data_IF_348295574132
#
_entry.id   IF_348295574132
#
_cell.length_a   1.000
_cell.length_b   1.000
_cell.length_c   1.000
_cell.angle_alpha   90.00
_cell.angle_beta   90.00
_cell.angle_gamma   90.00
#
_symmetry.space_group_name_H-M   'P 1'
#
loop_
_entity.id
_entity.type
_entity.pdbx_description
1 polymer ?
#
# COMPACT_ATOMS: atom_id res chain seq x y z
N UNK A 1 -3.91 17.83 -10.00
CA UNK A 1 -2.37 18.75 -9.95
C UNK A 1 -1.38 18.17 -9.28
N UNK A 2 -0.42 17.44 -9.73
CA UNK A 2 0.70 16.85 -8.94
C UNK A 2 1.83 17.79 -9.36
N UNK A 3 2.07 18.22 -7.83
CA UNK A 3 3.82 18.54 -7.94
C UNK A 3 4.61 17.58 -7.76
N UNK A 4 5.85 17.16 -8.15
CA UNK A 4 6.79 16.24 -8.31
C UNK A 4 7.68 16.89 -7.69
N UNK A 5 8.09 16.87 -6.59
CA UNK A 5 9.02 17.24 -5.83
C UNK A 5 10.44 16.10 -6.36
N UNK A 6 11.67 16.48 -7.18
CA UNK A 6 12.56 15.81 -7.15
C UNK A 6 13.87 16.09 -6.10
N UNK A 7 14.03 14.94 -5.71
CA UNK A 7 15.00 14.60 -4.41
C UNK A 7 16.22 14.16 -4.41
N UNK A 8 17.13 14.36 -4.55
CA UNK A 8 18.89 13.59 -4.08
C UNK A 8 18.86 12.73 -5.69
N UNK A 9 20.12 13.56 -5.79
CA UNK A 9 21.30 12.67 -6.77
C UNK A 9 22.40 11.81 -5.96
N UNK A 10 22.80 11.12 -6.33
CA UNK A 10 23.44 9.79 -5.73
C UNK A 10 24.50 9.33 -7.34
N UNK A 11 25.39 10.19 -7.79
CA UNK A 11 26.61 9.88 -8.69
C UNK A 11 27.58 8.50 -8.35
N UNK A 12 27.16 7.73 -8.81
CA UNK A 12 28.80 6.66 -8.32
C UNK A 12 29.21 6.47 -9.74
N UNK A 13 30.28 7.18 -9.46
CA UNK A 13 31.24 6.85 -10.72
C UNK A 13 32.28 5.57 -10.18
N UNK A 14 32.52 4.41 -11.45
CA UNK A 14 33.12 3.25 -10.59
C UNK A 14 34.42 3.66 -11.92
N UNK A 15 35.16 4.06 -11.94
CA UNK A 15 36.65 4.46 -12.91
C UNK A 15 37.22 3.22 -12.58
N UNK A 16 37.18 2.27 -13.57
CA UNK A 16 38.42 1.15 -13.55
C UNK A 16 40.02 2.13 -13.99
N UNK A 17 40.90 2.35 -12.91
CA UNK A 17 41.86 3.25 -13.10
C UNK A 17 42.92 3.27 -14.19
N UNK A 18 43.79 4.09 -14.56
CA UNK A 18 44.62 4.06 -15.66
C UNK A 18 44.55 5.30 -16.30
N UNK A 19 45.14 6.38 -14.87
CA UNK A 19 45.48 7.95 -15.62
C UNK A 19 46.21 8.46 -16.17
N UNK A 20 45.72 9.76 -17.09
CA UNK A 20 46.72 10.92 -16.92
C UNK A 20 46.14 11.97 -17.98
N UNK A 21 45.97 13.37 -17.04
CA UNK A 21 46.08 14.55 -18.11
C UNK A 21 44.83 15.34 -18.26
N UNK A 22 44.30 16.51 -17.73
CA UNK A 22 43.34 17.62 -18.12
C UNK A 22 43.10 17.81 -19.16
N UNK A 23 42.21 17.87 -20.34
CA UNK A 23 41.91 18.77 -21.49
C UNK A 23 40.34 18.67 -21.62
N UNK A 24 39.67 19.85 -20.79
CA UNK A 24 38.70 20.23 -20.51
C UNK A 24 37.85 20.52 -22.33
N UNK A 25 37.42 19.43 -23.02
CA UNK A 25 36.93 19.41 -24.68
C UNK A 25 35.64 18.57 -24.28
N UNK A 26 34.45 18.76 -24.49
CA UNK A 26 32.95 18.29 -24.82
C UNK A 26 32.72 16.80 -25.39
N UNK A 27 32.89 15.63 -24.46
CA UNK A 27 32.17 14.59 -24.78
C UNK A 27 30.96 14.56 -25.08
N UNK A 28 30.14 13.81 -25.85
CA UNK A 28 28.86 14.14 -25.81
C UNK A 28 28.33 12.82 -24.79
N UNK A 29 27.81 13.13 -24.13
CA UNK A 29 27.00 12.11 -22.70
C UNK A 29 25.49 11.43 -23.32
N UNK A 30 25.57 10.72 -23.52
CA UNK A 30 24.49 10.01 -23.89
C UNK A 30 23.57 9.73 -22.38
N UNK A 31 22.28 9.69 -22.29
CA UNK A 31 21.04 9.15 -21.06
C UNK A 31 20.25 8.44 -21.40
N UNK A 32 20.14 6.90 -21.17
CA UNK A 32 19.74 5.95 -21.50
C UNK A 32 18.67 5.30 -20.39
N UNK A 33 17.11 5.40 -19.96
CA UNK A 33 16.50 5.14 -18.86
C UNK A 33 16.31 3.65 -19.45
N UNK A 34 16.85 2.59 -17.99
CA UNK A 34 17.53 1.25 -18.21
C UNK A 34 16.39 0.46 -16.91
N UNK A 35 15.66 1.27 -16.29
CA UNK A 35 14.78 0.61 -14.91
C UNK A 35 13.80 1.74 -14.83
N UNK A 36 12.28 1.04 -14.52
CA UNK A 36 11.67 2.09 -13.89
C UNK A 36 11.67 1.14 -12.18
N UNK A 37 11.24 1.68 -11.52
CA UNK A 37 10.20 0.73 -10.20
C UNK A 37 9.22 2.00 -9.50
N UNK A 38 7.96 1.55 -9.30
CA UNK A 38 6.69 2.59 -8.69
C UNK A 38 6.40 1.63 -7.90
N UNK A 39 6.75 2.64 -6.57
CA UNK A 39 5.56 2.25 -5.72
C UNK A 39 4.39 3.26 -5.51
N UNK A 40 3.31 2.59 -5.16
CA UNK A 40 2.22 3.61 -4.99
C UNK A 40 1.35 3.33 -3.68
N UNK A 41 0.72 3.91 -2.79
CA UNK A 41 0.20 4.12 -2.09
C UNK A 41 -1.66 3.65 -2.96
N UNK A 42 -2.32 2.43 -2.11
CA UNK A 42 -3.55 2.74 -2.87
C UNK A 42 -4.40 3.82 -2.79
N UNK A 43 -5.29 3.89 -3.68
CA UNK A 43 -6.37 5.13 -3.81
C UNK A 43 -7.23 5.10 -2.21
N UNK A 44 -8.08 6.70 -2.47
CA UNK A 44 -9.02 6.57 -1.43
C UNK A 44 -9.76 5.55 -1.03
N UNK A 45 -10.37 5.21 0.52
CA UNK A 45 -10.88 4.36 1.24
C UNK A 45 -11.48 4.66 2.13
N UNK A 46 -12.47 3.78 2.12
CA UNK A 46 -13.28 3.83 3.52
C UNK A 46 -13.01 3.32 5.23
N UNK A 47 -13.14 3.63 6.17
CA UNK A 47 -12.16 3.57 7.13
C UNK A 47 -12.16 2.17 7.72
N UNK A 48 -10.99 1.53 8.23
CA UNK A 48 -11.07 0.07 8.69
C UNK A 48 -11.52 0.05 10.31
N UNK A 49 -12.70 0.94 10.92
CA UNK A 49 -13.18 1.12 12.38
C UNK A 49 -14.33 2.02 12.33
N UNK A 50 -15.36 1.63 12.97
CA UNK A 50 -16.73 2.44 13.12
C UNK A 50 -16.17 3.47 13.99
N UNK A 51 -16.86 4.76 13.89
CA UNK A 51 -16.86 5.60 15.56
C UNK A 51 -17.42 5.62 16.19
N UNK A 52 -19.09 6.19 15.54
CA UNK A 52 -20.33 5.87 16.10
C UNK A 52 -21.06 4.87 16.73
N UNK A 53 -21.33 4.33 17.67
CA UNK A 53 -22.40 3.71 18.30
C UNK A 53 -23.24 3.13 17.42
N UNK A 54 -24.30 4.00 16.65
CA UNK A 54 -25.09 3.97 15.52
C UNK A 54 -24.50 3.34 14.32
N UNK A 55 -24.33 1.91 14.20
CA UNK A 55 -23.45 1.24 13.17
C UNK A 55 -24.50 1.76 11.90
N UNK A 56 -25.66 1.65 11.81
CA UNK A 56 -26.86 1.80 10.38
C UNK A 56 -26.43 3.27 9.49
N UNK A 57 -26.21 4.42 10.39
CA UNK A 57 -25.63 5.66 10.07
C UNK A 57 -24.35 5.48 9.61
N UNK A 58 -23.39 4.59 10.04
CA UNK A 58 -22.12 4.71 9.17
C UNK A 58 -22.16 3.49 8.11
N UNK A 59 -22.98 2.67 8.29
CA UNK A 59 -23.13 2.16 7.05
C UNK A 59 -23.71 2.82 5.85
N UNK A 60 -24.88 3.78 5.98
CA UNK A 60 -25.24 4.45 4.95
C UNK A 60 -24.60 5.30 4.34
N UNK A 61 -23.65 5.74 5.03
CA UNK A 61 -22.59 7.05 4.96
C UNK A 61 -21.45 6.04 3.99
N UNK A 62 -21.15 5.14 4.47
CA UNK A 62 -20.06 4.70 3.74
C UNK A 62 -19.83 3.72 2.99
N UNK A 63 -21.03 2.75 2.44
CA UNK A 63 -21.49 2.06 1.83
C UNK A 63 -21.82 2.67 0.18
N UNK A 64 -22.09 3.89 0.41
CA UNK A 64 -22.99 4.61 -0.14
C UNK A 64 -21.56 5.36 -1.58
N UNK A 65 -20.29 5.07 -0.80
CA UNK A 65 -18.68 5.61 -1.30
C UNK A 65 -18.37 4.84 -2.05
N UNK A 66 -18.34 3.14 -1.33
CA UNK A 66 -17.39 2.38 -2.21
C UNK A 66 -18.07 2.59 -3.71
N UNK A 67 -16.83 1.85 -4.29
CA UNK A 67 -16.91 2.25 -5.95
C UNK A 67 -17.59 0.93 -6.22
N UNK A 68 -18.66 1.11 -7.37
CA UNK A 68 -19.88 0.39 -7.39
C UNK A 68 -19.09 -0.42 -8.72
N UNK A 69 -18.16 -0.57 -9.38
CA UNK A 69 -17.28 -1.61 -10.10
C UNK A 69 -16.40 -2.76 -9.37
N UNK A 70 -16.20 -2.14 -8.35
CA UNK A 70 -15.26 -3.05 -7.05
C UNK A 70 -16.21 -3.44 -5.66
N UNK A 71 -17.64 -2.89 -5.95
CA UNK A 71 -18.35 -3.66 -4.57
C UNK A 71 -18.74 -4.67 -4.32
N UNK A 72 -18.27 -4.54 -3.23
CA UNK A 72 -18.65 -6.38 -2.45
C UNK A 72 -20.17 -6.22 -2.25
N UNK A 73 -20.88 -5.36 -2.78
CA UNK A 73 -22.21 -5.18 -2.30
C UNK A 73 -23.19 -5.98 -3.94
N UNK A 74 -22.28 -5.91 -4.95
CA UNK A 74 -22.85 -6.72 -6.03
C UNK A 74 -22.30 -7.59 -6.70
N UNK A 75 -23.24 -8.92 -5.90
CA UNK A 75 -22.84 -10.24 -6.94
C UNK A 75 -22.90 -10.15 -8.20
N UNK A 76 -21.72 -10.72 -9.06
CA UNK A 76 -21.41 -10.69 -10.51
C UNK A 76 -23.33 -11.53 -10.58
N UNK A 77 -23.55 -11.05 -11.70
CA UNK A 77 -25.10 -12.13 -12.39
C UNK A 77 -25.13 -13.21 -13.22
N UNK A 78 -23.93 -14.23 -12.06
CA UNK A 78 -23.96 -15.19 -12.78
C UNK A 78 -23.69 -16.28 -11.61
N UNK A 79 -24.08 -16.22 -10.43
CA UNK A 79 -24.37 -17.53 -8.88
C UNK A 79 -25.83 -17.43 -9.32
N UNK A 80 -26.60 -18.12 -9.73
CA UNK A 80 -27.71 -18.23 -9.71
C UNK A 80 -27.32 -19.94 -10.35
N UNK A 81 -27.02 -20.63 -9.53
CA UNK A 81 -26.98 -22.51 -9.81
C UNK A 81 -26.64 -23.73 -8.90
N UNK A 82 -26.91 -23.72 -7.66
CA UNK A 82 -26.63 -25.60 -7.66
C UNK A 82 -25.62 -25.71 -5.94
N UNK A 83 -26.57 -25.50 -5.15
CA UNK A 83 -26.18 -27.05 -4.42
C UNK A 83 -24.91 -26.86 -3.00
N UNK A 84 -25.38 -26.95 -2.27
CA UNK A 84 -24.85 -27.55 -0.52
C UNK A 84 -23.91 -28.38 -1.06
N UNK A 85 -23.08 -28.13 -0.32
CA UNK A 85 -22.42 -29.09 0.87
C UNK A 85 -21.03 -29.40 1.54
N UNK A 86 -20.78 -29.72 2.63
CA UNK A 86 -20.29 -29.83 3.88
C UNK A 86 -18.73 -29.33 3.44
N UNK A 87 -17.75 -28.55 4.57
CA UNK A 87 -16.68 -29.45 5.54
C UNK A 87 -16.14 -28.41 6.38
N UNK A 88 -16.10 -29.25 7.39
CA UNK A 88 -15.49 -28.80 9.06
C UNK A 88 -14.66 -29.31 9.04
N UNK A 89 -13.17 -28.50 9.41
CA UNK A 89 -11.91 -28.58 9.99
C UNK A 89 -11.46 -27.79 11.41
N UNK A 90 -10.78 -28.31 12.10
CA UNK A 90 -10.98 -27.16 13.05
C UNK A 90 -8.94 -27.16 13.10
N UNK A 91 -8.53 -25.55 12.94
CA UNK A 91 -7.21 -25.46 14.00
C UNK A 91 -5.97 -25.57 13.99
N UNK A 92 -4.72 -24.78 14.44
CA UNK A 92 -4.60 -24.02 15.20
C UNK A 92 -3.80 -22.51 15.52
N UNK A 93 -4.11 -21.08 15.66
CA UNK A 93 -3.18 -19.86 16.33
C UNK A 93 -3.52 -18.94 16.06
N UNK A 94 -4.51 -18.46 16.39
CA UNK A 94 -4.29 -17.11 17.02
C UNK A 94 -4.13 -16.05 16.57
N UNK A 95 -4.97 -14.87 16.40
CA UNK A 95 -5.29 -13.79 17.22
C UNK A 95 -6.92 -13.85 17.02
N UNK A 96 -7.78 -14.34 17.59
CA UNK A 96 -9.22 -13.91 17.90
C UNK A 96 -9.22 -12.54 18.35
N UNK A 97 -9.64 -11.86 17.44
CA UNK A 97 -10.58 -10.66 17.37
C UNK A 97 -12.07 -10.81 17.53
N UNK A 98 -12.18 -11.78 19.37
CA UNK A 98 -13.84 -11.72 19.20
C UNK A 98 -14.20 -10.35 19.22
N UNK A 99 -14.98 -10.24 17.83
CA UNK A 99 -16.25 -9.31 17.78
C UNK A 99 -17.24 -10.52 18.61
N UNK A 100 -17.87 -9.77 20.00
CA UNK A 100 -18.97 -10.88 20.36
C UNK A 100 -20.08 -10.33 19.45
N UNK A 101 -20.40 -9.32 18.59
CA UNK A 101 -21.96 -8.62 18.09
C UNK A 101 -21.97 -8.43 16.70
N UNK A 102 -20.99 -9.15 15.81
CA UNK A 102 -21.03 -8.97 14.54
C UNK A 102 -22.18 -10.60 14.33
N UNK A 103 -23.20 -10.52 13.87
CA UNK A 103 -24.34 -11.80 13.64
C UNK A 103 -23.43 -12.71 12.90
N UNK A 104 -23.47 -14.17 12.96
CA UNK A 104 -22.49 -15.36 12.45
C UNK A 104 -22.77 -15.07 10.67
N UNK A 105 -24.28 -14.58 10.48
CA UNK A 105 -24.24 -14.72 8.74
C UNK A 105 -23.71 -13.31 8.16
N UNK A 106 -23.32 -12.80 8.80
CA UNK A 106 -22.77 -10.92 8.30
C UNK A 106 -21.86 -11.64 8.39
N UNK A 107 -20.61 -12.04 9.10
CA UNK A 107 -19.23 -12.16 9.22
C UNK A 107 -19.23 -13.79 7.83
N UNK A 108 -19.80 -14.36 7.86
CA UNK A 108 -19.91 -15.39 6.77
C UNK A 108 -20.01 -14.47 5.66
N UNK A 109 -20.64 -13.76 5.26
CA UNK A 109 -20.79 -12.97 3.88
C UNK A 109 -19.99 -12.07 3.59
N UNK A 110 -19.51 -11.62 4.93
CA UNK A 110 -18.08 -10.85 4.80
C UNK A 110 -16.90 -11.32 4.02
N UNK A 111 -16.82 -12.85 4.80
CA UNK A 111 -15.27 -13.58 4.39
C UNK A 111 -15.58 -14.17 3.15
N UNK A 112 -16.99 -14.33 2.53
CA UNK A 112 -17.18 -15.00 1.14
C UNK A 112 -16.60 -13.64 0.15
N UNK A 113 -16.92 -12.09 1.01
CA UNK A 113 -16.61 -10.63 -0.02
C UNK A 113 -15.11 -10.95 0.02
N UNK A 114 -13.84 -11.27 0.83
CA UNK A 114 -12.83 -11.12 0.63
C UNK A 114 -12.20 -12.28 0.20
N UNK A 115 -12.51 -13.34 -0.53
CA UNK A 115 -12.26 -14.43 -1.43
C UNK A 115 -12.18 -13.84 -2.44
N UNK A 116 -10.33 -14.00 -3.08
CA UNK A 116 -9.87 -14.09 -4.18
C UNK A 116 -10.91 -14.56 -5.98
N UNK A 117 -11.58 -14.89 -5.58
CA UNK A 117 -12.18 -15.40 -6.71
C UNK A 117 -13.35 -14.80 -6.90
N UNK A 118 -13.91 -13.82 -5.94
CA UNK A 118 -14.93 -12.68 -6.31
C UNK A 118 -14.43 -11.29 -6.52
N UNK A 119 -12.99 -11.30 -5.50
CA UNK A 119 -12.36 -10.03 -6.52
C UNK A 119 -11.75 -10.25 -7.53
N UNK A 120 -11.15 -11.18 -8.21
CA UNK A 120 -10.59 -10.89 -9.71
C UNK A 120 -12.10 -10.79 -10.71
N UNK A 121 -13.06 -11.26 -10.51
CA UNK A 121 -14.21 -10.98 -11.09
C UNK A 121 -14.66 -9.96 -11.39
N UNK A 122 -14.28 -8.68 -10.07
CA UNK A 122 -14.20 -7.82 -9.98
C UNK A 122 -13.27 -6.71 -11.05
N UNK A 123 -12.06 -7.17 -11.43
CA UNK A 123 -11.27 -6.67 -12.10
C UNK A 123 -11.59 -6.22 -13.58
N UNK A 124 -11.80 -4.70 -13.64
CA UNK A 124 -11.60 -4.32 -14.85
C UNK A 124 -11.26 -4.80 -16.16
N UNK A 125 -9.69 -5.25 -16.37
CA UNK A 125 -8.57 -5.49 -17.09
C UNK A 125 -7.44 -6.12 -16.37
N UNK A 126 -7.57 -6.97 -15.03
CA UNK A 126 -6.73 -7.46 -14.84
C UNK A 126 -7.14 -8.84 -14.94
N UNK A 127 -6.03 -9.92 -14.03
CA UNK A 127 -6.16 -10.90 -13.14
C UNK A 127 -5.21 -11.07 -12.36
N UNK A 128 -5.81 -12.22 -11.25
CA UNK A 128 -4.69 -12.48 -10.44
C UNK A 128 -3.93 -13.56 -10.73
N UNK A 129 -2.45 -13.40 -10.22
CA UNK A 129 -1.73 -14.32 -10.30
C UNK A 129 -0.84 -14.80 -8.96
N UNK A 130 -0.45 -15.83 -8.67
CA UNK A 130 0.37 -16.05 -7.21
C UNK A 130 1.59 -16.73 -7.19
N UNK A 131 2.57 -16.76 -7.05
CA UNK A 131 3.95 -17.37 -6.99
C UNK A 131 4.44 -17.68 -5.56
N UNK A 132 4.82 -18.62 -5.42
CA UNK A 132 5.86 -19.18 -4.28
C UNK A 132 6.75 -18.31 -3.64
N UNK A 133 7.58 -17.56 -4.75
CA UNK A 133 8.21 -16.51 -4.84
C UNK A 133 7.83 -15.45 -5.72
N UNK A 134 7.20 -14.62 -6.03
CA UNK A 134 6.98 -13.40 -7.04
C UNK A 134 7.75 -12.88 -7.30
N UNK A 135 9.05 -13.03 -6.65
CA UNK A 135 10.33 -12.00 -7.12
C UNK A 135 11.13 -12.61 -8.05
N UNK A 136 11.40 -14.47 -7.18
CA UNK A 136 12.20 -15.45 -8.01
C UNK A 136 11.50 -16.41 -9.46
N UNK A 137 10.18 -16.30 -9.39
CA UNK A 137 9.58 -17.20 -10.36
C UNK A 137 9.86 -18.48 -10.11
N UNK A 138 9.16 -19.23 -8.94
CA UNK A 138 9.09 -20.04 -8.80
C UNK A 138 7.92 -20.94 -9.34
N UNK A 139 8.19 -22.28 -9.58
CA UNK A 139 7.69 -23.19 -10.91
C UNK A 139 5.85 -23.49 -9.84
N UNK A 140 5.49 -23.15 -8.79
CA UNK A 140 4.42 -23.11 -8.61
C UNK A 140 3.63 -22.25 -8.91
N UNK A 141 2.10 -21.82 -9.90
CA UNK A 141 1.43 -20.83 -10.38
C UNK A 141 0.45 -21.02 -9.99
N UNK A 142 -0.30 -19.97 -9.31
CA UNK A 142 -2.07 -19.95 -9.38
C UNK A 142 -2.66 -19.02 -10.33
N UNK A 143 -3.14 -19.29 -11.11
CA UNK A 143 -4.08 -18.25 -12.35
C UNK A 143 -5.54 -18.21 -11.95
N UNK A 144 -5.96 -16.66 -11.99
CA UNK A 144 -7.25 -16.63 -11.41
C UNK A 144 -7.88 -16.92 -13.02
N UNK A 145 -7.27 -17.30 -13.72
CA UNK A 145 -8.34 -17.79 -15.23
C UNK A 145 -8.05 -19.10 -15.36
N UNK A 146 -7.70 -19.75 -14.28
CA UNK A 146 -7.48 -21.42 -14.33
C UNK A 146 -8.31 -21.77 -13.38
N UNK A 147 -9.73 -22.24 -13.80
CA UNK A 147 -10.76 -22.38 -12.52
C UNK A 147 -10.58 -24.51 -11.71
N UNK A 148 -9.43 -25.02 -12.51
CA UNK A 148 -9.22 -26.39 -11.59
C UNK A 148 -8.01 -26.04 -11.08
N UNK A 149 -7.30 -25.47 -11.26
CA UNK A 149 -6.04 -24.96 -10.30
C UNK A 149 -6.33 -24.20 -8.74
N UNK A 150 -7.63 -23.17 -9.63
CA UNK A 150 -8.01 -22.16 -8.55
C UNK A 150 -9.23 -22.82 -7.67
N UNK A 151 -10.11 -24.03 -7.57
CA UNK A 151 -11.14 -24.99 -7.52
C UNK A 151 -10.49 -25.09 -6.17
N UNK A 152 -9.08 -25.39 -5.90
CA UNK A 152 -8.58 -26.51 -4.50
C UNK A 152 -7.59 -25.77 -4.10
N UNK A 153 -8.12 -23.96 -3.67
CA UNK A 153 -7.80 -23.22 -2.87
C UNK A 153 -8.66 -22.29 -2.45
N UNK A 154 -9.76 -22.86 -1.96
CA UNK A 154 -11.27 -22.45 -2.46
C UNK A 154 -11.16 -21.34 -0.76
N UNK A 155 -10.06 -20.96 0.13
CA UNK A 155 -9.67 -19.71 0.97
C UNK A 155 -8.27 -19.12 0.84
N UNK A 156 -8.37 -18.79 -0.42
CA UNK A 156 -7.20 -17.71 -0.76
C UNK A 156 -8.15 -16.18 -0.28
N UNK A 157 -8.37 -15.94 1.18
CA UNK A 157 -8.79 -14.21 1.65
C UNK A 157 -7.95 -13.61 1.51
N UNK A 158 -8.18 -12.41 1.35
CA UNK A 158 -7.30 -11.25 1.74
C UNK A 158 -7.27 -11.06 3.13
N UNK A 159 -6.76 -10.14 3.47
CA UNK A 159 -6.18 -9.49 5.13
C UNK A 159 -7.58 -9.27 5.73
N UNK A 160 -8.58 -8.66 4.65
CA UNK A 160 -10.20 -8.13 4.96
C UNK A 160 -10.90 -8.86 5.48
N UNK A 161 -10.61 -10.33 5.43
CA UNK A 161 -11.17 -11.37 6.41
C UNK A 161 -12.01 -11.13 7.89
N UNK A 162 -11.28 -10.20 8.41
CA UNK A 162 -11.25 -9.25 9.78
C UNK A 162 -12.03 -8.57 10.49
N UNK A 163 -12.18 -7.85 9.02
CA UNK A 163 -13.26 -6.38 9.10
C UNK A 163 -14.99 -7.15 9.33
N UNK A 164 -15.46 -6.13 9.76
CA UNK A 164 -17.09 -6.74 10.77
C UNK A 164 -18.18 -5.90 10.03
N UNK A 165 -17.98 -4.95 9.05
CA UNK A 165 -18.80 -4.59 7.75
C UNK A 165 -18.04 -5.49 6.37
N UNK A 166 -18.62 -5.20 5.25
CA UNK A 166 -18.75 -5.43 4.04
C UNK A 166 -17.77 -4.23 3.62
N UNK A 167 -18.36 -2.77 3.62
CA UNK A 167 -17.50 -1.43 3.76
C UNK A 167 -16.28 -1.20 4.24
N UNK A 168 -15.95 -1.98 4.97
CA UNK A 168 -14.57 -1.26 5.77
C UNK A 168 -13.99 -1.43 4.71
N UNK A 169 -12.48 -0.70 4.55
CA UNK A 169 -11.46 -0.85 4.25
C UNK A 169 -11.60 -0.69 2.69
N UNK A 170 -12.66 -0.22 1.92
CA UNK A 170 -12.80 -0.31 0.25
C UNK A 170 -12.66 0.60 -0.46
N UNK A 171 -11.92 0.66 -1.49
CA UNK A 171 -12.34 1.54 -2.64
C UNK A 171 -12.78 2.22 -3.00
N UNK A 172 -12.78 3.70 -2.58
CA UNK A 172 -14.29 4.60 -2.90
C UNK A 172 -13.95 4.90 -4.25
N UNK A 173 -15.27 5.26 -4.94
CA UNK A 173 -15.09 6.03 -6.61
C UNK A 173 -13.70 7.29 -6.80
N UNK A 174 -13.46 8.29 -5.39
CA UNK A 174 -12.52 8.91 -5.15
C UNK A 174 -11.61 8.08 -5.70
N UNK A 175 -10.76 6.94 -4.81
CA UNK A 175 -9.76 6.32 -4.62
C UNK A 175 -9.59 5.99 -6.05
N UNK A 176 -10.62 5.43 -6.73
CA UNK A 176 -10.83 4.94 -8.27
C UNK A 176 -9.88 5.83 -9.86
N UNK A 177 -10.41 6.97 -9.39
CA UNK A 177 -10.10 8.59 -10.14
C UNK A 177 -9.03 8.75 -9.93
N UNK A 178 -8.61 8.44 -8.57
CA UNK A 178 -6.80 8.84 -7.80
C UNK A 178 -5.65 8.06 -8.78
N UNK A 179 -6.33 6.86 -9.12
CA UNK A 179 -5.43 5.61 -9.17
C UNK A 179 -5.56 5.88 -10.59
N UNK A 180 -6.61 6.34 -11.44
CA UNK A 180 -6.36 6.36 -12.98
C UNK A 180 -5.71 7.71 -13.49
N UNK A 181 -5.95 8.45 -12.62
CA UNK A 181 -5.10 9.40 -12.78
C UNK A 181 -3.35 9.09 -12.79
N UNK A 182 -2.66 8.59 -11.65
CA UNK A 182 -1.59 7.82 -11.64
C UNK A 182 -1.66 7.34 -12.71
N UNK A 183 -1.96 6.38 -13.39
CA UNK A 183 -1.97 5.74 -14.51
C UNK A 183 -1.54 6.57 -15.76
N UNK A 184 -2.68 7.62 -16.04
CA UNK A 184 -2.06 8.76 -16.74
C UNK A 184 -1.13 9.67 -16.87
N UNK A 185 -0.59 9.74 -15.75
CA UNK A 185 0.88 10.55 -15.45
C UNK A 185 1.82 9.53 -15.88
N UNK A 186 1.75 8.51 -15.37
CA UNK A 186 2.72 7.62 -15.93
C UNK A 186 2.83 6.83 -17.30
N UNK A 187 1.56 7.35 -17.97
CA UNK A 187 1.24 7.24 -19.79
C UNK A 187 2.26 7.79 -20.18
N UNK A 188 1.72 9.26 -19.67
CA UNK A 188 2.46 10.29 -20.03
C UNK A 188 3.98 10.65 -20.54
N UNK A 189 4.08 10.51 -19.00
CA UNK A 189 5.79 10.38 -19.15
C UNK A 189 6.78 9.35 -19.62
N UNK A 190 6.30 7.78 -19.65
CA UNK A 190 6.91 6.63 -19.82
C UNK A 190 6.63 5.93 -21.34
N UNK A 191 5.48 6.37 -21.85
CA UNK A 191 5.04 6.47 -23.41
C UNK A 191 5.28 7.25 -23.82
N UNK A 192 4.23 8.91 -23.57
CA UNK A 192 4.31 9.61 -24.44
C UNK A 192 6.00 10.41 -24.87
N UNK A 193 6.32 10.77 -23.47
CA UNK A 193 7.51 11.95 -23.34
C UNK A 193 8.77 10.63 -23.88
N UNK A 194 8.97 9.59 -23.02
CA UNK A 194 10.36 8.88 -23.13
C UNK A 194 10.54 8.07 -23.78
N UNK A 195 9.27 6.91 -24.45
CA UNK A 195 8.91 6.31 -25.14
C UNK A 195 9.76 4.38 -24.43
N UNK A 196 9.86 5.05 -23.62
CA UNK A 196 10.52 3.92 -22.33
C UNK A 196 9.29 2.61 -22.64
N UNK A 197 8.08 2.70 -22.77
CA UNK A 197 7.45 1.70 -22.80
C UNK A 197 6.57 1.88 -24.13
N UNK A 198 6.04 0.60 -24.68
CA UNK A 198 5.09 0.91 -26.19
C UNK A 198 4.05 1.61 -25.73
N UNK A 199 3.39 1.71 -27.13
CA UNK A 199 1.99 2.51 -26.81
C UNK A 199 0.64 2.04 -26.18
N UNK A 200 0.95 0.42 -26.67
CA UNK A 200 0.18 -0.53 -26.75
C UNK A 200 0.71 -1.66 -26.21
N UNK A 201 -0.08 -2.31 -24.90
CA UNK A 201 0.21 -3.39 -24.17
C UNK A 201 0.00 -4.81 -24.71
N UNK A 202 0.36 -6.09 -25.29
CA UNK A 202 0.19 -7.47 -26.21
C UNK A 202 -0.01 -8.45 -25.22
N UNK A 203 -1.26 -8.53 -24.70
CA UNK A 203 -1.54 -10.18 -23.98
C UNK A 203 -0.82 -11.18 -25.02
N UNK A 204 -0.20 -12.33 -24.00
CA UNK A 204 0.08 -13.27 -24.83
C UNK A 204 -0.31 -14.52 -24.34
N UNK A 205 -0.42 -15.88 -25.10
CA UNK A 205 -1.30 -16.82 -25.06
C UNK A 205 -0.64 -17.58 -23.47
N UNK A 206 0.63 -17.08 -22.82
CA UNK A 206 0.93 -17.88 -21.71
C UNK A 206 1.12 -17.31 -20.12
N UNK A 207 0.80 -16.07 -20.40
CA UNK A 207 0.95 -14.94 -19.22
C UNK A 207 2.31 -14.65 -19.11
N UNK A 208 3.57 -14.96 -19.62
CA UNK A 208 4.53 -15.28 -19.44
C UNK A 208 5.56 -13.97 -20.78
N UNK A 209 4.60 -13.61 -22.03
CA UNK A 209 5.30 -12.56 -23.17
C UNK A 209 6.37 -11.95 -22.87
N UNK A 210 7.32 -11.80 -22.44
CA UNK A 210 8.54 -10.84 -22.31
C UNK A 210 8.94 -10.31 -23.26
N UNK A 211 8.08 -9.93 -24.16
CA UNK A 211 7.90 -8.79 -24.81
C UNK A 211 7.25 -7.55 -23.93
N UNK A 212 6.91 -7.44 -22.84
CA UNK A 212 5.93 -6.64 -22.61
C UNK A 212 7.07 -6.28 -21.30
N UNK A 213 7.93 -4.93 -21.12
CA UNK A 213 8.71 -4.63 -20.14
C UNK A 213 7.83 -4.23 -18.99
N UNK A 214 6.95 -4.79 -18.32
CA UNK A 214 5.73 -4.52 -17.38
C UNK A 214 5.98 -5.47 -16.45
N UNK A 215 5.93 -5.34 -15.14
CA UNK A 215 5.72 -6.32 -13.95
C UNK A 215 4.92 -5.86 -13.35
N UNK A 216 3.80 -6.33 -12.57
CA UNK A 216 2.93 -5.34 -11.74
C UNK A 216 2.75 -5.96 -10.26
N UNK A 217 2.85 -5.73 -9.19
CA UNK A 217 2.62 -6.40 -8.41
C UNK A 217 1.68 -5.86 -7.06
N UNK A 218 1.14 -6.65 -6.43
CA UNK A 218 -0.13 -5.57 -5.07
C UNK A 218 0.53 -7.03 -3.81
N UNK A 219 0.02 -5.80 -2.66
CA UNK A 219 -0.02 -6.57 -1.03
C UNK A 219 -1.45 -7.75 -1.28
N UNK A 220 -1.46 -8.54 -0.97
CA UNK A 220 -2.83 -9.36 -0.46
C UNK A 220 -3.79 -8.54 0.45
N UNK A 221 -4.75 -7.44 -0.25
CA UNK A 221 -5.98 -6.67 -0.11
C UNK A 221 -6.48 -6.55 -0.98
N UNK A 222 -7.72 -6.22 -1.33
CA UNK A 222 -9.12 -5.97 -2.43
C UNK A 222 -8.57 -4.61 -2.69
N UNK A 223 -8.60 -3.57 -1.85
CA UNK A 223 -8.06 -2.04 -2.23
C UNK A 223 -6.69 -1.82 -2.49
N UNK A 224 -5.65 -2.92 -2.83
CA UNK A 224 -4.70 -2.38 -3.37
C UNK A 224 -4.43 -3.41 -4.49
N UNK A 225 -5.30 -4.52 -4.96
CA UNK A 225 -5.45 -4.54 -6.35
C UNK A 225 -6.33 -3.88 -7.33
N UNK A 226 -7.31 -3.51 -6.49
CA UNK A 226 -8.04 -2.63 -7.20
C UNK A 226 -7.71 -1.02 -7.55
N UNK A 227 -6.85 -0.83 -6.73
CA UNK A 227 -6.15 0.26 -6.94
C UNK A 227 -5.00 0.12 -8.18
N UNK A 228 -4.49 -0.95 -8.65
CA UNK A 228 -3.36 -1.10 -8.88
C UNK A 228 -4.05 -1.37 -10.61
N UNK A 229 -5.02 -2.36 -10.77
CA UNK A 229 -6.19 -2.17 -11.74
C UNK A 229 -7.02 -0.99 -12.45
N UNK A 230 -7.57 -0.35 -11.57
CA UNK A 230 -7.60 1.49 -11.63
C UNK A 230 -6.27 1.85 -12.39
N UNK A 231 -5.16 1.90 -11.89
CA UNK A 231 -3.96 2.67 -12.57
C UNK A 231 -3.27 2.43 -13.66
N UNK A 232 -3.99 0.34 -14.16
CA UNK A 232 -3.34 0.05 -15.54
C UNK A 232 -5.02 0.51 -16.58
N UNK A 233 -5.71 0.80 -15.42
CA UNK A 233 -6.78 1.75 -16.74
C UNK A 233 -6.43 3.19 -16.75
N UNK A 234 -5.68 3.74 -16.39
CA UNK A 234 -4.95 4.92 -16.96
C UNK A 234 -4.07 4.63 -17.30
N UNK A 235 -2.81 3.66 -17.43
CA UNK A 235 -1.68 3.47 -18.08
C UNK A 235 -1.59 3.19 -19.39
N UNK A 236 -2.77 1.68 -19.70
CA UNK A 236 -3.03 1.34 -20.87
C UNK A 236 -4.64 1.18 -20.72
N UNK A 237 -5.32 1.71 -21.32
CA UNK A 237 -6.70 2.01 -21.20
C UNK A 237 -7.14 0.05 -22.17
N UNK A 238 -8.21 0.07 -22.07
CA UNK A 238 -8.62 -1.47 -22.74
C UNK A 238 -8.37 -0.83 -24.21
N UNK A 239 -8.38 0.35 -25.13
CA UNK A 239 -8.61 0.88 -26.76
C UNK A 239 -6.88 0.35 -26.67
N UNK A 240 -5.97 0.72 -25.84
CA UNK A 240 -4.58 0.22 -25.82
C UNK A 240 -3.88 -1.43 -25.41
N UNK A 241 -4.92 -1.74 -25.91
CA UNK A 241 -4.53 -3.56 -25.54
C UNK A 241 -5.36 -4.33 -26.83
N UNK A 242 -4.23 -5.55 -27.02
CA UNK A 242 -4.08 -6.10 -28.06
C UNK A 242 -3.73 -7.79 -27.29
N UNK A 243 -4.08 -8.52 -28.32
CA UNK A 243 -4.04 -9.74 -27.75
C UNK A 243 -5.25 -10.79 -27.19
N UNK A 244 -5.54 -12.10 -27.26
CA UNK A 244 -6.83 -12.56 -27.01
C UNK A 244 -7.35 -12.06 -25.73
N UNK A 245 -7.03 -11.82 -24.76
CA UNK A 245 -7.89 -11.63 -23.27
C UNK A 245 -7.35 -10.05 -22.81
N UNK A 246 -6.49 -9.56 -23.85
CA UNK A 246 -6.36 -7.81 -23.45
C UNK A 246 -5.96 -7.76 -21.42
N UNK A 247 -5.89 -8.65 -21.23
CA UNK A 247 -5.78 -8.53 -19.23
C UNK A 247 -4.45 -8.40 -19.63
N UNK A 248 -3.78 -7.92 -17.85
CA UNK A 248 -2.89 -7.33 -17.76
C UNK A 248 -2.37 -8.66 -15.95
N UNK A 249 -1.61 -9.21 -15.97
CA UNK A 249 -1.41 -10.08 -14.96
C UNK A 249 -0.81 -9.22 -12.96
N UNK A 250 -1.80 -9.18 -12.32
CA UNK A 250 -1.50 -8.55 -11.01
C UNK A 250 -0.87 -9.71 -10.08
N UNK A 251 0.66 -9.96 -9.99
CA UNK A 251 1.23 -10.34 -8.78
C UNK A 251 0.54 -10.46 -7.77
N UNK A 252 0.35 -11.20 -6.75
CA UNK A 252 0.15 -11.09 -5.62
C UNK A 252 0.52 -12.05 -4.46
N UNK A 253 1.21 -11.62 -3.33
CA UNK A 253 2.29 -11.78 -2.31
C UNK A 253 1.18 -12.69 -1.24
N UNK A 254 0.51 -14.11 -1.18
CA UNK A 254 -0.58 -14.77 -0.11
C UNK A 254 -0.12 -14.71 1.48
N UNK A 255 1.19 -14.54 1.26
CA UNK A 255 1.56 -15.38 2.59
C UNK A 255 2.82 -14.86 3.45
N UNK A 256 2.37 -13.49 3.13
CA UNK A 256 3.53 -12.61 4.08
C UNK A 256 4.38 -11.59 3.33
N UNK A 257 3.85 -10.09 2.47
CA UNK A 257 5.13 -9.57 2.05
C UNK A 257 5.97 -8.66 2.64
N UNK A 258 7.03 -8.50 2.02
CA UNK A 258 8.36 -7.76 2.82
C UNK A 258 8.09 -6.23 2.28
N UNK A 259 6.61 -5.73 1.63
CA UNK A 259 6.06 -4.66 1.25
C UNK A 259 5.80 -3.30 2.49
N UNK A 260 5.80 -3.98 3.54
CA UNK A 260 5.27 -3.39 5.18
C UNK A 260 5.85 -4.65 6.21
N UNK A 261 6.57 -3.53 7.40
CA UNK A 261 6.84 -3.96 8.46
C UNK A 261 5.76 -4.57 8.86
N UNK A 262 6.32 -6.28 8.72
CA UNK A 262 5.27 -7.24 9.56
C UNK A 262 5.46 -7.58 11.13
N UNK A 263 5.25 -6.99 12.42
CA UNK A 263 5.60 -6.87 13.85
C UNK A 263 6.21 -8.83 14.03
N UNK A 264 4.67 -9.55 13.42
CA UNK A 264 4.92 -10.97 14.00
C UNK A 264 5.73 -11.76 12.85
N UNK A 265 6.73 -11.32 12.07
CA UNK A 265 7.46 -12.13 11.44
C UNK A 265 9.09 -11.76 11.87
N UNK A 266 9.36 -10.79 12.79
CA UNK A 266 10.27 -10.40 13.40
C UNK A 266 10.24 -9.90 14.63
N UNK A 267 10.44 -10.95 15.43
CA UNK A 267 10.56 -11.00 16.82
C UNK A 267 11.24 -9.12 17.51
N UNK A 268 12.69 -9.46 16.75
CA UNK A 268 13.72 -7.95 17.37
C UNK A 268 13.25 -6.88 16.60
N UNK A 269 12.13 -6.84 15.49
CA UNK A 269 11.74 -5.38 15.01
C UNK A 269 10.65 -5.15 15.93
N UNK A 270 9.36 -6.00 16.25
CA UNK A 270 9.00 -6.17 17.52
C UNK A 270 9.37 -5.38 18.74
N UNK A 271 10.58 -5.77 19.30
CA UNK A 271 11.04 -5.05 20.44
C UNK A 271 11.38 -3.80 20.10
N UNK A 272 11.93 -3.50 19.01
CA UNK A 272 12.88 -2.37 18.68
C UNK A 272 11.52 -1.31 18.27
N UNK A 273 10.60 -1.64 17.80
CA UNK A 273 10.05 -0.60 17.56
C UNK A 273 8.80 0.04 18.66
N UNK A 274 9.06 -0.84 19.51
CA UNK A 274 7.82 -0.56 20.80
C UNK A 274 9.34 0.70 21.71
N UNK A 275 10.86 0.20 21.56
CA UNK A 275 11.72 1.13 22.17
C UNK A 275 11.60 2.39 21.57
N UNK A 276 11.70 2.31 20.27
CA UNK A 276 11.37 3.56 19.63
C UNK A 276 10.25 4.39 20.02
N UNK A 277 9.15 4.06 19.93
CA UNK A 277 8.09 4.46 19.94
C UNK A 277 7.61 5.07 21.59
N UNK A 278 8.56 4.55 22.39
CA UNK A 278 8.72 5.06 24.37
C UNK A 278 9.22 5.85 23.99
N UNK A 279 10.38 5.81 23.52
CA UNK A 279 11.68 6.87 22.92
C UNK A 279 11.05 8.04 23.08
N UNK A 280 10.22 8.24 21.77
CA UNK A 280 9.68 9.19 21.19
C UNK A 280 8.67 9.69 22.19
N UNK A 281 7.74 8.73 22.81
CA UNK A 281 7.12 9.25 23.63
C UNK A 281 7.43 9.86 25.08
N UNK A 282 8.43 9.59 25.13
CA UNK A 282 9.56 10.27 26.37
C UNK A 282 10.18 11.52 26.01
N UNK A 283 10.24 11.59 24.95
CA UNK A 283 11.03 13.18 24.06
C UNK A 283 10.32 14.23 23.77
N UNK A 284 9.08 13.72 23.35
CA UNK A 284 7.85 14.31 22.54
C UNK A 284 7.30 15.58 23.71
N UNK A 285 7.40 16.79 23.31
CA UNK A 285 6.71 17.78 23.87
C UNK A 285 5.34 17.78 23.73
N UNK A 286 4.68 17.08 22.59
CA UNK A 286 3.07 16.87 22.33
C UNK A 286 3.06 15.07 23.82
N UNK A 287 2.07 14.92 23.87
CA UNK A 287 1.80 13.36 24.38
C UNK A 287 -0.06 13.51 24.19
N UNK A 288 -0.25 12.24 23.95
CA UNK A 288 -1.63 11.79 23.59
C UNK A 288 -2.24 10.53 24.07
N UNK A 289 -2.67 10.50 25.19
CA UNK A 289 -3.43 9.75 26.51
C UNK A 289 -4.89 9.58 25.73
N UNK A 290 -4.97 7.72 25.88
CA UNK A 290 -6.29 7.77 25.61
C UNK A 290 -6.71 6.95 27.26
N UNK A 291 -7.81 8.16 27.54
CA UNK A 291 -8.28 7.23 29.08
C UNK A 291 -10.31 6.54 27.99
N UNK A 292 -10.24 5.35 28.01
CA UNK A 292 -11.30 4.78 28.00
C UNK A 292 -12.57 4.70 29.34
N UNK A 293 -13.06 5.81 28.94
CA UNK A 293 -14.14 6.09 30.06
C UNK A 293 -15.33 4.81 29.60
N UNK A 294 -15.22 3.41 30.31
CA UNK A 294 -16.36 2.53 30.42
C UNK A 294 -17.15 3.01 31.17
N UNK A 295 -18.48 3.49 30.63
CA UNK A 295 -19.24 3.96 32.14
C UNK A 295 -19.54 3.26 32.65
N UNK A 296 -18.94 3.09 33.85
CA UNK A 296 -19.28 2.24 35.33
C UNK A 296 -20.54 3.79 35.74
N UNK A 297 -21.62 3.52 36.26
CA UNK A 297 -22.29 3.87 37.19
C UNK A 297 -21.56 3.45 38.17
N UNK A 298 -20.96 3.69 39.06
CA UNK A 298 -20.53 3.99 40.18
C UNK A 298 -21.14 5.41 41.12
N UNK A 299 -22.48 4.92 41.73
CA UNK A 299 -22.50 5.63 42.74
C UNK A 299 -21.51 5.98 44.34
N UNK A 300 -20.86 7.07 43.82
CA UNK A 300 -20.30 7.44 45.40
C UNK A 300 -18.58 7.10 44.69
N UNK A 301 -17.84 8.53 44.93
CA UNK A 301 -16.50 8.67 45.42
C UNK A 301 -15.38 9.17 44.49
N UNK A 302 -15.34 10.41 44.87
CA UNK A 302 -14.30 11.60 44.68
C UNK A 302 -13.04 11.16 44.93
N UNK A 303 -11.99 11.01 43.48
CA UNK A 303 -10.35 11.34 43.42
C UNK A 303 -9.87 12.48 42.55
N UNK A 304 -9.68 13.17 43.57
CA UNK A 304 -8.97 14.74 42.66
C UNK A 304 -7.99 14.29 42.54
N UNK A 305 -7.07 14.50 41.48
CA UNK A 305 -5.76 14.16 41.32
C UNK A 305 -4.96 15.24 40.33
N UNK A 306 -4.09 16.97 40.86
CA UNK A 306 -4.00 17.93 40.20
C UNK A 306 -2.51 17.17 39.22
N UNK A 307 -2.55 17.37 38.24
CA UNK A 307 -1.18 17.51 37.56
C UNK A 307 -2.16 18.72 36.23
N UNK A 308 -1.44 19.75 36.27
CA UNK A 308 -1.69 20.98 34.76
C UNK A 308 -0.56 20.28 33.39
N UNK A 309 -0.97 19.26 32.86
CA UNK A 309 -0.10 18.91 31.85
C UNK A 309 -1.50 19.64 30.64
N UNK A 310 -1.48 19.66 29.20
CA UNK A 310 -2.20 19.75 28.49
C UNK A 310 -2.29 18.47 27.84
N UNK A 311 -3.59 18.09 28.68
CA UNK A 311 -4.04 16.51 28.83
C UNK A 311 -5.22 17.12 27.64
N UNK A 312 -4.79 16.31 26.25
CA UNK A 312 -6.04 16.19 24.93
C UNK A 312 -6.73 15.50 25.40
N UNK A 313 -7.28 15.36 26.14
CA UNK A 313 -8.83 14.25 26.77
C UNK A 313 -9.49 13.50 25.49
N UNK A 314 -9.07 12.88 24.43
CA UNK A 314 -9.99 12.45 23.60
C UNK A 314 -11.03 11.37 23.92
N UNK A 315 -12.75 12.09 24.32
CA UNK A 315 -13.50 11.59 24.66
C UNK A 315 -14.39 11.29 23.79
N UNK A 316 -13.83 9.78 23.47
CA UNK A 316 -14.12 8.41 22.56
C UNK A 316 -14.79 7.29 22.89
N UNK A 317 -16.25 7.54 22.96
CA UNK A 317 -17.46 6.29 23.32
C UNK A 317 -16.77 5.41 22.93
N UNK A 318 -15.53 5.05 22.46
CA UNK A 318 -15.48 3.62 21.47
C UNK A 318 -15.89 2.52 22.71
N UNK A 319 -16.55 1.31 22.33
CA UNK A 319 -17.31 0.50 23.10
C UNK A 319 -16.09 -1.00 22.89
N UNK A 320 -15.19 -0.63 22.25
CA UNK A 320 -14.35 -1.92 22.09
C UNK A 320 -12.70 -2.00 22.88
N UNK A 321 -12.45 -2.86 23.65
CA UNK A 321 -11.90 -3.39 24.72
C UNK A 321 -10.08 -2.97 24.30
N UNK A 322 -9.15 -2.16 25.30
CA UNK A 322 -8.32 -1.88 25.50
C UNK A 322 -6.86 -1.91 24.42
N UNK A 323 -7.60 -2.95 23.25
CA UNK A 323 -6.57 -3.44 22.35
C UNK A 323 -6.20 -2.40 21.07
N UNK A 324 -7.49 -0.84 20.88
CA UNK A 324 -7.41 -0.67 19.35
C UNK A 324 -6.77 1.09 19.64
N UNK A 325 -5.75 1.14 19.98
CA UNK A 325 -4.96 2.82 19.97
C UNK A 325 -5.10 2.64 18.20
N UNK A 326 -3.85 2.28 18.08
CA UNK A 326 -3.56 2.00 16.04
C UNK A 326 -5.08 2.72 15.56
N UNK A 327 -5.99 2.14 15.49
CA UNK A 327 -7.36 2.03 14.76
C UNK A 327 -7.92 3.52 14.42
N UNK A 328 -7.30 4.27 15.60
CA UNK A 328 -8.71 5.40 15.93
C UNK A 328 -8.19 6.63 15.16
N UNK A 329 -6.65 6.81 14.87
CA UNK A 329 -5.87 7.69 14.23
C UNK A 329 -6.26 8.12 12.36
N UNK A 330 -6.47 5.93 12.07
CA UNK A 330 -6.70 6.13 10.64
C UNK A 330 -8.30 6.47 10.18
N UNK A 331 -9.17 5.90 11.73
CA UNK A 331 -10.49 6.43 10.90
C UNK A 331 -10.55 7.85 11.00
N UNK A 332 -10.47 8.94 11.98
CA UNK A 332 -10.26 10.20 12.14
C UNK A 332 -9.35 10.48 11.06
N UNK A 333 -8.11 10.07 10.39
CA UNK A 333 -8.00 10.95 9.21
C UNK A 333 -8.71 10.59 7.93
N UNK A 334 -9.25 9.54 8.22
CA UNK A 334 -10.24 9.00 7.03
C UNK A 334 -11.51 9.83 7.06
N UNK A 335 -11.76 10.51 8.14
CA UNK A 335 -13.06 11.31 8.15
C UNK A 335 -12.77 13.00 7.77
N UNK A 336 -11.29 12.76 8.17
CA UNK A 336 -10.53 14.51 7.43
C UNK A 336 -10.83 14.32 5.77
N UNK A 337 -10.21 13.71 5.18
CA UNK A 337 -10.09 13.49 3.73
C UNK A 337 -11.44 13.17 3.19
N UNK A 338 -12.14 12.31 3.79
CA UNK A 338 -13.96 12.60 3.29
C UNK A 338 -14.51 14.10 3.79
N UNK A 339 -13.70 14.37 4.20
CA UNK A 339 -15.00 15.80 4.73
C UNK A 339 -15.97 15.31 5.63
N UNK A 340 -15.98 14.18 6.16
CA UNK A 340 -17.20 13.94 7.47
C UNK A 340 -17.17 14.25 8.37
N UNK A 341 -18.37 13.96 9.49
CA UNK A 341 -18.38 15.03 10.86
C UNK A 341 -17.03 14.37 11.82
N UNK A 342 -16.46 15.15 12.39
CA UNK A 342 -15.34 14.52 13.53
C UNK A 342 -16.18 14.63 14.68
N UNK A 343 -16.06 13.76 15.62
CA UNK A 343 -16.17 13.86 17.19
C UNK A 343 -16.40 15.53 17.50
N UNK A 344 -17.42 15.97 17.57
CA UNK A 344 -18.30 17.10 17.92
C UNK A 344 -17.41 17.47 19.44
N UNK A 345 -16.98 16.72 20.14
CA UNK A 345 -16.15 16.72 21.55
C UNK A 345 -14.77 17.32 21.35
N UNK A 346 -13.92 17.27 20.11
CA UNK A 346 -12.54 17.21 19.76
C UNK A 346 -12.12 18.31 19.00
N UNK A 347 -11.83 19.57 19.46
CA UNK A 347 -11.18 20.53 18.39
C UNK A 347 -10.35 19.59 17.19
N UNK A 348 -11.23 20.54 15.97
CA UNK A 348 -10.52 19.74 14.46
C UNK A 348 -8.92 20.26 14.48
N UNK A 349 -8.45 21.16 14.80
CA UNK A 349 -6.80 21.22 15.09
C UNK A 349 -6.42 20.23 16.03
N UNK A 350 -6.68 19.66 17.16
CA UNK A 350 -6.29 18.58 17.63
C UNK A 350 -6.21 17.43 17.10
N UNK A 351 -7.26 17.29 16.74
CA UNK A 351 -7.46 15.59 15.34
C UNK A 351 -6.18 15.71 13.93
N UNK A 352 -6.08 16.77 13.68
CA UNK A 352 -4.71 16.82 12.61
C UNK A 352 -3.51 16.75 13.79
N UNK A 353 -3.28 17.35 14.83
CA UNK A 353 -1.85 17.19 15.78
C UNK A 353 -1.60 15.97 16.44
N UNK A 354 -2.96 14.96 16.14
CA UNK A 354 -2.98 13.31 16.39
C UNK A 354 -2.53 12.91 15.20
N UNK A 355 -3.33 13.10 13.95
CA UNK A 355 -2.66 12.26 13.10
C UNK A 355 -0.80 12.51 12.63
N UNK A 356 -0.94 13.88 12.53
CA UNK A 356 0.75 14.36 12.52
C UNK A 356 1.71 13.57 13.25
N UNK A 357 1.25 13.35 14.99
CA UNK A 357 1.89 12.40 15.90
C UNK A 357 2.11 11.29 15.53
N UNK A 358 0.69 10.66 14.74
CA UNK A 358 0.89 9.11 14.22
C UNK A 358 1.66 9.24 13.09
N UNK A 359 2.04 10.03 12.38
CA UNK A 359 2.78 9.90 11.14
C UNK A 359 4.41 9.78 11.84
N UNK A 360 4.39 10.49 12.98
CA UNK A 360 5.97 11.25 13.37
C UNK A 360 6.18 9.54 14.26
N UNK A 361 5.47 9.08 14.76
CA UNK A 361 5.54 8.33 15.31
C UNK A 361 5.69 7.24 14.43
N UNK A 362 5.21 6.99 13.45
CA UNK A 362 5.31 5.56 12.51
C UNK A 362 6.91 5.53 12.30
N UNK A 363 6.97 6.84 11.36
CA UNK A 363 8.01 7.29 10.95
C UNK A 363 9.24 6.78 11.94
N UNK A 364 9.35 7.36 13.09
CA UNK A 364 10.33 7.55 14.25
C UNK A 364 10.41 6.22 14.40
N UNK A 365 9.30 4.62 14.31
CA UNK A 365 9.70 2.86 14.56
C UNK A 365 10.75 2.62 13.64
N UNK A 366 10.91 2.98 12.44
CA UNK A 366 11.40 2.41 11.48
C UNK A 366 12.67 3.48 11.03
N UNK A 367 12.83 4.14 11.67
CA UNK A 367 13.93 5.38 11.20
C UNK A 367 14.91 5.77 12.08
N UNK A 368 14.81 5.39 13.59
CA UNK A 368 15.69 5.83 14.89
C UNK A 368 17.06 5.92 14.12
N UNK A 369 17.20 4.85 14.06
CA UNK A 369 18.82 4.25 13.84
C UNK A 369 18.58 2.98 12.59
N UNK A 370 20.03 2.79 11.86
CA UNK A 370 20.61 1.94 11.22
C UNK A 370 19.58 0.44 11.58
N UNK A 371 19.98 -0.24 12.20
CA UNK A 371 19.03 -1.72 13.03
C UNK A 371 17.80 -1.39 12.61
N UNK A 372 16.97 0.10 12.90
CA UNK A 372 15.39 0.43 12.80
C UNK A 372 15.22 -0.32 11.44
N UNK A 373 16.06 0.89 10.75
CA UNK A 373 15.55 0.69 9.06
C UNK A 373 16.00 -0.56 8.29
N UNK A 374 17.11 -1.34 8.81
CA UNK A 374 17.23 -2.60 8.38
C UNK A 374 16.25 -3.44 8.75
N UNK A 375 15.60 -3.95 10.10
CA UNK A 375 14.86 -4.71 10.50
C UNK A 375 13.71 -4.33 9.57
N UNK A 376 13.50 -3.49 9.45
CA UNK A 376 11.74 -2.70 8.80
C UNK A 376 11.97 -2.85 7.58
N UNK A 377 12.87 -2.45 6.60
CA UNK A 377 12.49 -2.77 5.68
C UNK A 377 13.69 -3.37 4.68
N UNK A 378 14.15 -3.75 4.91
CA UNK A 378 16.01 -4.08 4.69
C UNK A 378 15.91 -5.25 3.34
N UNK A 379 14.79 -6.04 3.63
CA UNK A 379 14.89 -6.49 2.83
C UNK A 379 14.00 -6.23 1.43
N UNK A 380 13.02 -5.25 1.59
CA UNK A 380 12.74 -4.78 0.59
C UNK A 380 13.76 -3.74 -0.43
N UNK A 381 14.50 -2.94 0.42
CA UNK A 381 15.42 -2.61 -0.29
C UNK A 381 16.62 -3.38 -1.28
N UNK A 382 16.96 -4.78 -0.20
CA UNK A 382 17.83 -5.33 -0.96
C UNK A 382 17.08 -5.81 -2.49
N UNK A 383 15.96 -6.41 -2.18
CA UNK A 383 15.58 -6.18 -3.84
C UNK A 383 15.19 -5.19 -4.38
N UNK A 384 14.90 -3.97 -4.17
CA UNK A 384 15.06 -3.17 -4.93
C UNK A 384 16.34 -2.62 -5.70
N UNK A 385 17.43 -2.97 -4.98
CA UNK A 385 18.55 -2.63 -5.62
C UNK A 385 18.79 -4.20 -6.17
N UNK A 386 18.63 -5.26 -5.94
CA UNK A 386 18.42 -6.57 -6.78
C UNK A 386 18.29 -5.98 -8.06
N UNK A 387 16.79 -5.51 -8.33
CA UNK A 387 15.84 -5.42 -9.44
C UNK A 387 17.05 -3.98 -10.11
N UNK A 388 17.39 -3.06 -9.58
CA UNK A 388 18.09 -2.19 -10.23
C UNK A 388 19.23 -2.41 -10.96
N UNK A 389 19.81 -3.49 -10.14
CA UNK A 389 21.09 -3.81 -11.18
C UNK A 389 20.95 -4.89 -12.03
N UNK A 390 19.71 -5.90 -12.03
CA UNK A 390 19.68 -6.80 -13.38
C UNK A 390 18.48 -7.05 -13.91
N UNK A 391 17.47 -5.91 -13.86
CA UNK A 391 16.54 -6.05 -14.75
C UNK A 391 16.30 -4.94 -15.71
N UNK A 392 17.20 -5.09 -16.42
CA UNK A 392 17.35 -4.02 -17.28
C UNK A 392 16.32 -3.94 -18.34
N UNK A 393 15.76 -2.80 -18.96
CA UNK A 393 14.45 -2.57 -19.37
C UNK A 393 13.19 -2.63 -18.68
N UNK A 394 13.07 -2.99 -17.55
CA UNK A 394 11.57 -3.77 -17.19
C UNK A 394 11.30 -2.33 -16.12
N UNK A 395 10.10 -2.49 -16.22
CA UNK A 395 9.06 -1.34 -15.52
C UNK A 395 8.03 -1.63 -14.62
N UNK A 396 8.35 -1.89 -13.48
CA UNK A 396 7.87 -2.23 -12.20
C UNK A 396 6.85 -1.56 -11.27
N UNK A 397 5.65 -2.35 -11.23
CA UNK A 397 4.58 -1.35 -10.43
C UNK A 397 4.33 -2.40 -8.67
N UNK A 398 4.29 -1.40 -8.06
CA UNK A 398 3.87 -2.49 -7.03
C UNK A 398 3.12 -1.49 -6.28
N UNK A 399 2.03 -2.01 -5.97
CA UNK A 399 0.72 -1.18 -5.07
C UNK A 399 0.62 -2.14 -3.92
N UNK A 400 1.05 -1.20 -2.74
CA UNK A 400 0.77 -1.20 -1.50
C UNK A 400 0.65 -0.44 -0.35
N UNK A 401 0.86 -0.04 0.85
CA UNK A 401 0.57 0.65 1.65
C UNK A 401 1.12 2.55 2.05
N UNK A 402 0.77 2.96 2.41
CA UNK A 402 0.90 4.13 3.88
C UNK A 402 2.29 3.78 4.29
N UNK A 403 2.31 2.87 5.10
CA UNK A 403 3.57 2.60 5.74
C UNK A 403 4.81 1.67 4.73
N UNK A 404 4.42 1.21 3.55
CA UNK A 404 5.23 1.58 2.67
C UNK A 404 6.01 2.33 2.13
N UNK A 405 4.99 3.50 1.82
CA UNK A 405 6.07 4.62 1.33
C UNK A 405 6.53 5.47 2.81
N UNK A 406 5.83 5.73 3.82
CA UNK A 406 6.57 6.10 5.30
C UNK A 406 7.94 5.04 5.54
N UNK A 407 8.35 3.79 5.35
CA UNK A 407 9.26 3.60 5.27
C UNK A 407 10.32 3.33 4.13
N UNK A 408 9.52 3.85 2.48
CA UNK A 408 10.86 4.61 1.56
C UNK A 408 11.37 5.54 1.80
N UNK A 409 10.67 6.67 1.98
CA UNK A 409 10.94 7.71 2.59
C UNK A 409 12.15 8.21 4.05
N UNK A 410 11.73 7.44 4.78
CA UNK A 410 12.39 6.82 6.20
C UNK A 410 13.97 6.61 5.87
N UNK A 411 14.34 5.40 4.71
CA UNK A 411 15.17 4.93 3.80
C UNK A 411 15.81 6.02 3.19
N UNK A 412 15.47 6.95 3.17
CA UNK A 412 15.76 8.13 2.24
C UNK A 412 16.48 9.39 3.04
N UNK A 413 16.32 9.11 4.09
CA UNK A 413 16.72 9.88 5.04
C UNK A 413 15.63 11.52 4.77
N UNK A 414 14.53 11.14 4.00
CA UNK A 414 13.86 12.41 3.85
C UNK A 414 13.13 12.93 5.10
N UNK A 415 12.71 14.42 5.02
CA UNK A 415 12.27 14.70 6.27
C UNK A 415 10.62 14.43 5.57
N UNK A 416 9.94 13.66 6.32
CA UNK A 416 8.52 13.40 6.50
C UNK A 416 7.49 14.21 7.25
N UNK A 417 6.46 14.79 5.95
CA UNK A 417 6.06 16.07 6.13
C UNK A 417 4.58 15.73 6.86
N UNK A 418 3.96 14.52 7.08
CA UNK A 418 3.04 14.14 7.77
C UNK A 418 3.02 12.19 7.24
N UNK A 419 1.55 12.24 7.38
CA UNK A 419 1.09 11.24 6.68
C UNK A 419 0.99 10.95 5.01
N UNK A 420 1.35 9.91 4.04
CA UNK A 420 1.31 9.76 3.10
C UNK A 420 -0.11 10.05 2.43
N UNK A 421 -0.28 11.24 1.64
CA UNK A 421 -1.80 11.54 1.32
C UNK A 421 -2.31 10.34 0.26
N UNK A 422 -3.47 9.77 -0.44
CA UNK A 422 -3.91 8.40 -1.17
C UNK A 422 -3.37 8.72 -2.19
N UNK A 423 -3.11 7.72 -2.66
CA UNK A 423 -2.44 7.89 -4.34
C UNK A 423 -1.00 8.48 -3.95
N UNK A 424 0.08 8.13 -3.13
CA UNK A 424 1.24 8.77 -2.95
C UNK A 424 1.71 7.46 -4.05
N UNK A 425 2.65 8.11 -4.71
CA UNK A 425 3.89 7.38 -5.50
C UNK A 425 5.53 8.02 -5.13
N UNK A 426 6.14 6.62 -5.35
CA UNK A 426 7.30 6.97 -5.29
C UNK A 426 7.86 6.56 -6.09
N UNK A 427 8.87 7.23 -7.27
CA UNK A 427 9.26 6.10 -8.48
C UNK A 427 10.83 6.59 -8.50
N UNK A 428 11.71 5.27 -8.65
CA UNK A 428 13.11 5.04 -8.75
C UNK A 428 13.39 4.83 -10.33
N UNK A 429 13.92 5.75 -10.83
CA UNK A 429 14.28 5.83 -12.06
C UNK A 429 15.94 5.53 -12.05
N UNK A 430 16.57 4.68 -12.81
CA UNK A 430 17.87 4.36 -12.93
C UNK A 430 18.34 5.10 -14.46
N UNK A 431 19.03 5.90 -14.50
CA UNK A 431 19.72 6.21 -15.93
C UNK A 431 21.29 5.67 -16.24
N UNK A 432 21.28 4.48 -16.98
CA UNK A 432 22.42 4.65 -17.74
C UNK A 432 23.44 5.54 -18.53
N UNK A 433 24.32 6.48 -17.93
CA UNK A 433 25.17 7.68 -18.53
C UNK A 433 26.56 6.87 -18.93
N UNK A 434 26.37 7.18 -20.80
CA UNK A 434 27.29 6.71 -21.53
C UNK A 434 28.07 7.99 -21.99
N UNK A 435 29.56 8.08 -21.41
CA UNK A 435 30.56 8.56 -21.29
C UNK A 435 31.59 8.89 -22.38
N UNK A 436 31.89 9.29 -23.42
CA UNK A 436 33.27 9.14 -24.91
C UNK A 436 34.32 10.09 -24.38
N UNK A 437 35.20 9.29 -23.96
CA UNK A 437 36.58 10.17 -23.94
C UNK A 437 37.09 9.64 -25.22
N UNK A 438 38.05 10.61 -25.55
CA UNK A 438 39.02 10.46 -26.87
C UNK A 438 39.65 8.81 -27.15
N UNK A 439 39.62 7.98 -26.05
CA UNK A 439 40.57 6.69 -25.64
C UNK A 439 39.60 5.77 -24.78
N UNK A 440 38.53 6.31 -24.26
CA UNK A 440 37.81 5.54 -23.41
C UNK A 440 36.25 5.92 -23.50
N UNK A 441 35.50 4.46 -23.31
CA UNK A 441 34.08 4.92 -23.22
C UNK A 441 33.29 4.19 -21.73
N UNK A 442 32.87 5.11 -21.00
CA UNK A 442 33.06 5.36 -18.96
C UNK A 442 31.38 4.73 -18.74
N UNK A 443 30.81 4.08 -18.57
CA UNK A 443 29.99 3.85 -18.17
C UNK A 443 29.56 4.43 -16.43
N UNK A 444 28.35 4.98 -16.53
CA UNK A 444 27.93 5.47 -15.27
C UNK A 444 26.39 5.13 -14.64
N UNK A 445 25.61 5.27 -13.59
CA UNK A 445 24.87 5.24 -13.38
C UNK A 445 23.76 6.20 -12.44
N UNK A 446 22.73 7.09 -12.62
CA UNK A 446 22.49 8.17 -11.94
C UNK A 446 20.98 7.47 -11.49
N UNK A 447 20.67 7.78 -10.44
CA UNK A 447 19.14 7.45 -9.73
C UNK A 447 18.45 8.38 -9.56
N UNK A 448 17.06 8.77 -10.40
CA UNK A 448 16.19 9.72 -9.65
C UNK A 448 15.20 9.25 -9.07
N UNK A 449 15.15 10.09 -7.85
CA UNK A 449 13.60 9.31 -6.95
C UNK A 449 12.73 10.73 -7.21
N UNK A 450 11.29 10.37 -7.50
CA UNK A 450 10.25 11.26 -7.82
C UNK A 450 9.33 11.10 -6.71
N UNK A 451 8.56 11.93 -6.00
CA UNK A 451 7.96 11.84 -5.01
C UNK A 451 6.47 12.71 -5.11
N UNK A 452 5.45 11.70 -5.62
CA UNK A 452 4.32 12.31 -6.08
C UNK A 452 2.88 11.97 -5.73
N UNK A 453 2.66 13.46 -5.08
CA UNK A 453 1.03 13.28 -4.06
C UNK A 453 0.06 13.48 -5.19
N UNK A 454 -0.92 13.21 -4.64
CA UNK A 454 -2.46 13.05 -5.21
C UNK A 454 -2.82 13.92 -4.32
N UNK A 455 -3.64 15.27 -4.83
CA UNK A 455 -4.27 16.00 -3.96
C UNK A 455 -5.84 16.21 -4.02
#
# INVERSE_FOLDING_TARGET
MWQGQNYLWLSHSSSSGGGQSSNRVSGSNTNRLVFVQVYHRHGDRTPLLCLHKNHDLETKMWSGLVCKSYSPYVLPAHMDTDQDSLIETENPHHVRTHDTDADPHEKKEANKLCQWKNIAQRLRGAYLVHSNDNYYGDNYTIDSRDPKRFKDKLELLTFERHYTKAWMGQLTERGVRQMEEVGRWLRKRYIDELGYLSPTFHSGNDGTSNSNKLWIQSTNFARTMYSVDSLLMGLYPMTHRTGENKSIAIHVDIDKTFFYPYPKLCRKWSRVRQQNSAYLEANSDKHFYFYFYLSFQKKGGKREGKKKKIEITLNINITQKKKKKKSLGEALLCRLAHQKDLPADIPQETIRDYCDYSAKRVTYQYSRNDESCRLAFGVMLDKLFHSMKHDDGMFRIVSCHDNTILSLLAALKKEIPGWPPYASTIIFEVQLITSFSFTKKLYGYTIYIIYMLAH
#
